data_IF_288313451442
#
_entry.id   IF_288313451442
#
_cell.length_a   1.000
_cell.length_b   1.000
_cell.length_c   1.000
_cell.angle_alpha   90.00
_cell.angle_beta   90.00
_cell.angle_gamma   90.00
#
_symmetry.space_group_name_H-M   'P 1'
#
loop_
_entity.id
_entity.type
_entity.pdbx_description
1 polymer ?
#
# COMPACT_ATOMS: atom_id res chain seq x y z
N UNK A 1 -6.24 6.50 9.84
CA UNK A 1 -5.78 7.33 9.59
C UNK A 1 -4.82 6.56 8.47
N UNK A 2 -4.07 5.36 8.46
CA UNK A 2 -3.32 5.06 7.40
C UNK A 2 -4.21 4.21 6.16
N UNK A 3 -5.55 3.76 6.22
CA UNK A 3 -5.89 3.88 5.13
C UNK A 3 -6.30 4.86 4.55
N UNK A 4 -6.68 6.30 5.13
CA UNK A 4 -6.71 7.82 4.62
C UNK A 4 -5.61 7.96 3.65
N UNK A 5 -4.73 7.70 4.15
CA UNK A 5 -3.23 8.07 2.81
C UNK A 5 -3.00 7.54 1.83
N UNK A 6 -3.57 5.95 2.25
CA UNK A 6 -3.50 5.46 0.79
C UNK A 6 -4.72 5.56 -0.38
N UNK A 7 -6.26 6.07 0.51
CA UNK A 7 -6.47 6.67 -0.71
C UNK A 7 -6.39 7.86 -0.92
N UNK A 8 -5.66 9.08 0.02
CA UNK A 8 -5.29 9.96 -0.66
C UNK A 8 -4.26 10.01 -1.66
N UNK A 9 -3.27 8.93 -2.07
CA UNK A 9 -2.26 8.49 -3.03
C UNK A 9 -2.77 7.72 -4.16
N UNK A 10 -4.53 6.77 -3.60
CA UNK A 10 -4.29 6.15 -4.93
C UNK A 10 -5.51 7.64 -6.01
N UNK A 11 -5.99 8.62 -5.27
CA UNK A 11 -7.10 9.96 -5.80
C UNK A 11 -5.81 10.69 -6.66
N UNK A 12 -5.03 10.99 -5.80
CA UNK A 12 -3.68 11.85 -5.94
C UNK A 12 -3.30 10.98 -7.56
N UNK A 13 -2.82 9.80 -7.46
CA UNK A 13 -2.28 9.10 -8.54
C UNK A 13 -3.23 9.05 -9.92
N UNK A 14 -4.44 8.90 -9.62
CA UNK A 14 -5.87 9.13 -10.46
C UNK A 14 -5.70 10.40 -11.02
N UNK A 15 -5.69 11.54 -10.39
CA UNK A 15 -5.61 12.88 -11.40
C UNK A 15 -4.38 12.97 -11.85
N UNK A 16 -3.38 12.58 -11.48
CA UNK A 16 -2.01 12.56 -12.03
C UNK A 16 -2.29 11.68 -13.43
N UNK A 17 -3.26 10.32 -13.69
CA UNK A 17 -3.11 10.22 -14.83
C UNK A 17 -4.64 10.66 -15.65
N UNK A 18 -5.76 10.96 -15.11
CA UNK A 18 -6.30 12.01 -15.74
C UNK A 18 -5.97 13.45 -16.48
N UNK A 19 -4.64 13.54 -16.47
CA UNK A 19 -3.83 13.99 -16.97
C UNK A 19 -4.27 16.27 -16.16
N UNK A 20 -4.99 16.13 -15.10
CA UNK A 20 -4.86 17.16 -14.31
C UNK A 20 -4.20 17.81 -14.30
N UNK A 21 -3.76 19.46 -14.56
CA UNK A 21 -2.94 20.47 -14.79
C UNK A 21 -2.08 20.30 -13.39
N UNK A 22 -0.87 20.71 -14.02
CA UNK A 22 0.52 20.47 -12.64
C UNK A 22 -0.12 21.74 -11.65
N UNK A 23 -0.88 22.84 -12.13
CA UNK A 23 -1.01 23.99 -11.15
C UNK A 23 -2.23 23.52 -10.37
N UNK A 24 -3.07 22.42 -10.51
CA UNK A 24 -4.03 22.06 -9.29
C UNK A 24 -3.48 21.05 -8.31
N UNK A 25 -2.82 20.45 -8.92
CA UNK A 25 -2.00 19.13 -8.23
C UNK A 25 -0.96 20.15 -7.34
N UNK A 26 -0.40 21.21 -7.85
CA UNK A 26 0.54 21.65 -7.04
C UNK A 26 -0.02 22.45 -5.94
N UNK A 27 -0.98 22.85 -6.20
CA UNK A 27 -2.03 23.73 -5.57
C UNK A 27 -2.92 22.35 -3.42
N UNK A 28 -3.00 21.52 -4.54
CA UNK A 28 -3.44 20.22 -3.56
C UNK A 28 -2.22 19.70 -2.82
N UNK A 29 -1.16 19.14 -2.94
CA UNK A 29 -0.04 19.12 -2.52
C UNK A 29 0.43 19.70 -1.38
N UNK A 30 0.45 21.23 -1.73
CA UNK A 30 0.78 22.46 -1.36
C UNK A 30 0.03 22.32 -0.11
N UNK A 31 -1.08 22.23 -0.38
CA UNK A 31 -2.42 21.87 0.91
C UNK A 31 -2.21 20.89 1.97
N UNK A 32 -1.22 20.08 1.70
CA UNK A 32 -1.22 18.95 2.85
C UNK A 32 -0.13 19.28 4.17
N UNK A 33 0.70 20.30 3.83
CA UNK A 33 1.26 20.79 5.20
C UNK A 33 0.56 21.75 6.33
N UNK A 34 0.17 22.21 5.20
CA UNK A 34 -1.21 23.25 6.05
C UNK A 34 -2.42 22.40 6.71
N UNK A 35 -2.94 21.38 6.27
CA UNK A 35 -3.98 20.32 6.26
C UNK A 35 -3.09 19.49 7.56
N UNK A 36 -2.13 19.30 7.81
CA UNK A 36 -1.64 18.85 8.76
C UNK A 36 -1.01 19.60 9.83
N UNK A 37 -0.89 21.06 9.86
CA UNK A 37 -0.65 21.94 10.93
C UNK A 37 -1.79 22.02 11.13
N UNK A 38 -2.97 22.70 10.63
CA UNK A 38 -4.17 22.21 11.41
C UNK A 38 -4.73 21.30 11.92
N UNK A 39 -5.00 19.63 11.83
CA UNK A 39 -4.66 18.75 12.23
C UNK A 39 -4.29 18.19 13.71
N UNK A 40 -2.61 19.21 13.54
CA UNK A 40 -2.01 18.93 14.39
C UNK A 40 -2.50 20.34 16.04
N UNK A 41 -2.78 21.28 15.59
CA UNK A 41 -3.74 22.32 16.29
C UNK A 41 -4.92 22.24 17.27
N UNK A 42 -5.51 21.47 16.14
CA UNK A 42 -6.84 21.33 16.78
C UNK A 42 -7.35 19.79 16.84
N UNK A 43 -6.61 19.10 16.68
CA UNK A 43 -7.26 17.37 16.61
C UNK A 43 -6.03 16.83 17.50
N UNK A 44 -6.73 16.52 18.55
CA UNK A 44 -5.53 15.99 20.21
C UNK A 44 -4.97 14.67 19.90
N UNK A 45 -5.91 13.85 18.86
CA UNK A 45 -5.52 12.41 18.44
C UNK A 45 -4.26 12.59 17.46
N UNK A 46 -4.49 13.23 16.73
CA UNK A 46 -3.24 13.70 15.36
C UNK A 46 -2.00 13.72 15.98
N UNK A 47 -2.35 15.38 16.91
CA UNK A 47 -0.82 15.74 17.65
C UNK A 47 -0.21 14.59 18.53
N UNK A 48 -0.90 13.98 19.40
CA UNK A 48 -0.17 12.83 20.44
C UNK A 48 0.67 11.68 19.08
N UNK A 49 0.14 11.51 18.30
CA UNK A 49 0.75 10.42 17.14
C UNK A 49 1.74 11.05 16.30
N UNK A 50 1.77 12.56 15.88
CA UNK A 50 2.78 13.34 15.40
C UNK A 50 3.90 13.87 16.03
N UNK A 51 3.88 13.94 17.64
CA UNK A 51 4.67 14.12 18.78
C UNK A 51 5.06 12.54 19.12
N UNK A 52 4.37 10.93 19.39
CA UNK A 52 5.23 9.85 19.53
C UNK A 52 5.55 9.89 17.78
N UNK A 53 5.63 10.15 16.78
CA UNK A 53 6.48 9.65 16.19
C UNK A 53 7.69 10.42 15.78
N UNK A 54 7.29 12.22 16.02
CA UNK A 54 8.69 12.77 15.96
C UNK A 54 9.72 12.72 17.28
N UNK A 55 9.52 12.11 18.46
CA UNK A 55 9.58 12.47 19.99
C UNK A 55 9.78 11.20 20.51
N UNK A 56 10.55 10.29 20.03
CA UNK A 56 10.25 8.96 20.95
C UNK A 56 11.20 9.06 21.61
N UNK A 57 10.09 9.30 23.11
CA UNK A 57 10.58 8.83 24.52
C UNK A 57 9.62 9.78 25.52
N UNK A 58 8.35 10.06 24.50
CA UNK A 58 7.62 11.12 25.37
C UNK A 58 6.76 9.94 25.91
N UNK A 59 6.22 9.66 27.15
CA UNK A 59 5.19 8.68 27.86
C UNK A 59 3.90 9.24 27.67
N UNK A 60 2.99 8.47 27.10
CA UNK A 60 1.83 8.69 26.08
C UNK A 60 1.30 7.63 25.66
N UNK A 61 -0.18 7.54 24.75
CA UNK A 61 -0.90 6.96 24.17
C UNK A 61 0.41 6.23 22.79
N UNK A 62 1.01 6.86 22.39
CA UNK A 62 2.16 6.62 21.08
C UNK A 62 2.98 5.41 21.76
N UNK A 63 3.59 5.54 23.40
CA UNK A 63 4.53 4.18 24.17
C UNK A 63 4.14 3.06 23.12
N UNK A 64 3.04 2.92 23.04
CA UNK A 64 2.68 1.41 22.47
C UNK A 64 2.92 0.88 21.11
N UNK A 65 2.71 2.32 20.22
CA UNK A 65 2.84 2.17 19.16
C UNK A 65 4.33 1.94 18.70
N UNK A 66 5.22 3.02 19.38
CA UNK A 66 6.87 3.03 19.29
C UNK A 66 7.00 1.28 19.53
N UNK A 67 6.97 0.86 20.78
CA UNK A 67 7.14 -0.43 21.74
C UNK A 67 6.93 -1.55 19.91
N UNK A 68 5.43 -1.20 19.77
CA UNK A 68 5.43 -2.23 18.28
C UNK A 68 6.14 -2.43 17.17
N UNK A 69 6.48 -0.98 16.51
CA UNK A 69 7.66 -0.38 15.76
C UNK A 69 9.06 -1.09 15.83
N UNK A 70 9.21 -1.09 17.38
CA UNK A 70 10.57 -1.34 17.91
C UNK A 70 10.76 -2.64 17.62
N UNK A 71 10.05 -3.50 18.15
CA UNK A 71 10.09 -4.68 18.17
C UNK A 71 9.83 -5.45 17.14
N UNK A 72 9.08 -4.78 15.89
CA UNK A 72 8.81 -5.50 14.67
C UNK A 72 10.19 -5.51 13.69
N UNK A 73 11.20 -3.94 14.27
CA UNK A 73 11.90 -3.77 13.41
C UNK A 73 13.16 -5.23 14.14
N UNK A 74 13.24 -5.37 15.38
CA UNK A 74 13.71 -5.74 16.11
C UNK A 74 13.84 -7.38 15.58
N UNK A 75 13.02 -7.94 15.37
CA UNK A 75 12.31 -9.08 14.95
C UNK A 75 13.11 -8.97 13.74
N UNK A 76 12.37 -8.14 12.73
CA UNK A 76 13.18 -8.39 11.09
C UNK A 76 14.67 -8.48 11.13
N UNK A 77 15.36 -7.35 12.10
CA UNK A 77 16.72 -7.98 11.77
C UNK A 77 17.29 -8.66 12.42
N UNK A 78 16.55 -9.61 13.48
CA UNK A 78 16.92 -10.90 14.35
C UNK A 78 17.25 -12.06 13.11
N UNK A 79 16.81 -11.83 11.84
CA UNK A 79 17.35 -13.22 10.95
C UNK A 79 18.24 -12.81 10.01
N UNK A 80 18.99 -11.50 9.77
CA UNK A 80 19.84 -11.25 9.31
C UNK A 80 19.75 -11.86 7.95
N UNK A 81 20.40 -12.29 7.01
CA UNK A 81 20.61 -12.25 5.64
C UNK A 81 19.40 -13.38 5.31
N UNK A 82 19.83 -14.80 5.81
CA UNK A 82 19.36 -16.11 5.51
C UNK A 82 18.07 -16.36 6.18
N UNK A 83 18.05 -15.69 7.37
CA UNK A 83 17.10 -16.19 8.51
C UNK A 83 17.83 -16.95 9.35
N UNK A 84 16.83 -17.34 10.38
CA UNK A 84 16.62 -18.18 11.63
C UNK A 84 16.46 -19.65 11.38
N UNK A 85 15.65 -20.15 10.12
CA UNK A 85 15.23 -20.63 9.96
C UNK A 85 13.59 -20.82 9.87
N UNK A 86 12.13 -21.67 9.46
CA UNK A 86 10.99 -21.93 9.32
C UNK A 86 11.28 -22.33 10.84
N UNK A 87 9.53 -21.58 11.65
CA UNK A 87 9.55 -21.62 12.88
C UNK A 87 10.32 -21.41 14.10
N UNK A 88 12.16 -21.51 13.91
CA UNK A 88 12.91 -21.37 14.69
C UNK A 88 12.62 -19.60 15.41
N UNK A 89 12.00 -18.70 15.06
CA UNK A 89 12.34 -17.78 15.37
C UNK A 89 11.51 -17.69 17.02
N UNK A 90 12.38 -16.68 17.19
CA UNK A 90 11.88 -16.08 18.87
C UNK A 90 11.49 -14.63 19.19
N UNK A 91 11.77 -13.83 18.40
CA UNK A 91 11.37 -12.79 18.19
C UNK A 91 9.92 -12.04 18.39
N UNK A 92 9.60 -13.16 17.30
CA UNK A 92 7.78 -13.09 16.91
C UNK A 92 7.07 -13.22 17.78
N UNK A 93 7.41 -13.78 18.90
CA UNK A 93 6.55 -14.07 20.39
C UNK A 93 6.64 -13.15 21.12
N UNK A 94 6.81 -12.13 21.38
CA UNK A 94 6.91 -10.64 21.56
C UNK A 94 6.48 -9.66 21.03
N UNK A 95 6.26 -10.19 20.00
CA UNK A 95 5.30 -8.64 18.71
C UNK A 95 4.05 -8.92 18.59
N UNK A 96 3.22 -7.83 19.17
CA UNK A 96 1.97 -8.27 19.38
C UNK A 96 1.25 -7.62 17.53
N UNK A 97 0.48 -8.45 17.54
CA UNK A 97 -0.09 -8.57 16.20
C UNK A 97 0.85 -9.07 14.91
N UNK A 98 1.96 -9.94 15.15
CA UNK A 98 2.71 -10.90 14.84
C UNK A 98 2.42 -11.19 12.93
N UNK A 99 0.91 -12.02 13.49
CA UNK A 99 0.62 -12.72 12.14
C UNK A 99 -0.52 -11.78 11.22
N UNK A 100 -0.51 -10.56 11.59
CA UNK A 100 -1.53 -9.30 11.08
C UNK A 100 -1.14 -8.57 10.22
N UNK A 101 -0.61 -7.26 10.94
CA UNK A 101 0.29 -6.37 10.31
C UNK A 101 1.74 -6.35 10.10
N UNK A 102 2.84 -7.28 11.13
CA UNK A 102 4.18 -7.34 11.32
C UNK A 102 4.58 -8.62 10.57
N UNK A 103 3.57 -9.63 10.04
CA UNK A 103 3.65 -10.91 9.10
C UNK A 103 5.25 -10.69 8.30
N UNK A 104 5.77 -9.61 7.74
CA UNK A 104 6.63 -9.06 7.04
C UNK A 104 8.16 -8.62 7.99
N UNK A 105 8.16 -8.55 8.77
CA UNK A 105 8.97 -8.72 10.30
C UNK A 105 9.48 -10.71 10.57
N UNK A 106 8.31 -11.46 10.71
CA UNK A 106 8.26 -12.70 11.17
C UNK A 106 9.19 -13.39 9.68
N UNK A 107 8.59 -12.77 8.77
CA UNK A 107 9.07 -13.35 7.43
C UNK A 107 10.94 -12.97 7.77
N UNK A 108 11.11 -12.13 7.75
CA UNK A 108 12.19 -11.44 7.76
C UNK A 108 13.20 -11.85 8.93
N UNK A 109 12.27 -12.61 10.11
CA UNK A 109 13.03 -13.39 10.93
C UNK A 109 13.24 -14.73 10.61
N UNK A 110 12.91 -15.11 10.21
CA UNK A 110 12.50 -17.04 9.83
C UNK A 110 13.09 -17.33 8.32
N UNK A 111 12.88 -16.43 7.28
CA UNK A 111 13.70 -16.61 5.98
C UNK A 111 15.00 -15.47 5.53
N UNK A 112 14.56 -14.13 6.47
CA UNK A 112 16.07 -13.05 6.60
C UNK A 112 15.34 -12.42 5.37
N UNK A 113 16.29 -11.25 5.47
CA UNK A 113 16.39 -10.59 4.40
C UNK A 113 16.37 -10.85 2.94
N UNK A 114 16.98 -11.87 2.32
CA UNK A 114 16.81 -12.15 1.09
C UNK A 114 15.22 -12.44 0.56
N UNK A 115 14.45 -13.07 1.39
CA UNK A 115 13.20 -13.47 1.23
C UNK A 115 11.98 -12.17 1.34
N UNK A 116 12.47 -10.71 2.33
CA UNK A 116 12.08 -9.88 2.36
C UNK A 116 11.64 -9.04 1.01
N UNK A 117 13.24 -9.05 0.34
CA UNK A 117 13.54 -8.25 -1.16
C UNK A 117 13.12 -8.98 -2.37
N UNK A 118 13.09 -10.59 -2.06
CA UNK A 118 11.90 -11.13 -2.97
C UNK A 118 10.13 -10.75 -2.90
N UNK A 119 9.89 -10.76 -1.92
CA UNK A 119 8.69 -10.42 -1.92
C UNK A 119 8.33 -8.79 -2.08
N UNK A 120 8.94 -8.09 -1.90
CA UNK A 120 8.97 -6.56 -2.56
C UNK A 120 9.07 -6.34 -3.63
N UNK A 121 10.26 -7.34 -4.71
CA UNK A 121 10.12 -7.29 -6.22
C UNK A 121 9.16 -7.74 -6.23
N UNK A 122 8.91 -8.53 -6.27
CA UNK A 122 7.26 -9.12 -6.37
C UNK A 122 6.28 -8.56 -6.72
N UNK A 123 5.86 -7.71 -5.55
CA UNK A 123 4.67 -6.05 -5.46
C UNK A 123 5.17 -5.33 -6.47
N UNK A 124 6.69 -4.67 -6.64
CA UNK A 124 6.75 -4.16 -7.56
C UNK A 124 7.06 -4.31 -9.17
N UNK A 125 6.75 -6.01 -9.30
CA UNK A 125 7.24 -6.27 -10.62
C UNK A 125 5.76 -6.34 -11.19
N UNK A 126 4.62 -6.97 -10.63
CA UNK A 126 3.63 -7.17 -10.58
C UNK A 126 2.50 -5.32 -10.71
N UNK A 127 3.15 -4.83 -10.14
CA UNK A 127 2.32 -2.88 -10.34
C UNK A 127 3.32 -2.75 -11.64
N UNK A 128 4.10 -2.46 -11.65
CA UNK A 128 5.14 -2.26 -13.23
C UNK A 128 4.66 -3.34 -14.42
N UNK A 129 4.16 -4.27 -13.96
CA UNK A 129 3.60 -5.19 -15.09
C UNK A 129 1.95 -4.24 -15.56
N UNK A 130 1.45 -4.14 -14.65
CA UNK A 130 0.50 -3.62 -14.83
C UNK A 130 0.66 -2.21 -16.03
N UNK A 131 0.76 -1.13 -14.83
CA UNK A 131 1.71 -0.16 -15.85
C UNK A 131 2.30 -0.26 -17.26
N UNK A 132 2.63 -1.36 -17.47
CA UNK A 132 3.35 -1.54 -18.64
C UNK A 132 2.35 -2.12 -19.26
N UNK A 133 1.43 -2.95 -19.69
CA UNK A 133 0.28 -3.02 -20.13
C UNK A 133 -0.95 -1.85 -20.38
N UNK A 134 -1.10 -1.12 -19.57
CA UNK A 134 -1.96 -0.10 -20.00
C UNK A 134 -1.19 1.12 -20.49
N UNK A 135 0.03 1.32 -21.11
CA UNK A 135 0.46 2.19 -21.57
C UNK A 135 -0.32 1.83 -22.88
N UNK A 136 -0.31 1.04 -23.68
CA UNK A 136 -1.22 0.59 -24.96
C UNK A 136 -2.78 0.88 -24.72
N UNK A 137 -3.33 0.70 -23.63
CA UNK A 137 -4.93 0.69 -23.23
C UNK A 137 -5.32 2.31 -23.79
N UNK A 138 -6.51 2.15 -24.71
CA UNK A 138 -7.24 3.39 -25.55
C UNK A 138 -8.39 3.83 -24.59
N UNK A 139 -9.24 3.04 -23.80
CA UNK A 139 -10.39 3.04 -23.19
C UNK A 139 -9.65 3.69 -21.74
N UNK A 140 -10.12 5.11 -21.84
CA UNK A 140 -10.05 5.89 -20.61
C UNK A 140 -10.89 5.32 -19.14
N UNK A 141 -11.56 4.80 -18.93
CA UNK A 141 -12.25 3.77 -17.73
C UNK A 141 -11.50 2.75 -17.39
N UNK A 142 -11.14 1.95 -18.31
CA UNK A 142 -9.82 0.69 -17.95
C UNK A 142 -8.76 1.39 -17.40
N UNK A 143 -8.42 2.25 -18.16
CA UNK A 143 -6.75 3.02 -17.75
C UNK A 143 -7.01 3.32 -16.14
N UNK A 144 -8.18 4.52 -15.84
CA UNK A 144 -8.41 4.53 -14.97
C UNK A 144 -8.31 3.91 -13.55
N UNK A 145 -9.36 2.85 -13.66
CA UNK A 145 -9.81 1.85 -13.27
C UNK A 145 -8.69 1.03 -12.72
N UNK A 146 -8.02 0.15 -13.91
CA UNK A 146 -6.86 -0.39 -13.37
C UNK A 146 -5.62 0.12 -12.54
N UNK A 147 -5.54 1.17 -12.86
CA UNK A 147 -4.44 2.16 -12.13
C UNK A 147 -4.47 2.42 -10.60
N UNK A 148 -6.13 2.87 -10.49
CA UNK A 148 -6.29 3.02 -9.13
C UNK A 148 -6.16 1.85 -8.72
N UNK A 149 -6.78 0.83 -8.74
CA UNK A 149 -6.52 -0.82 -8.32
C UNK A 149 -5.19 -0.99 -8.19
N UNK A 150 -3.77 -0.71 -9.39
CA UNK A 150 -2.94 -1.15 -8.62
C UNK A 150 -1.90 -0.09 -7.83
N UNK A 151 -2.26 1.22 -8.12
CA UNK A 151 -1.84 1.79 -7.03
C UNK A 151 -2.07 1.69 -5.43
N UNK A 152 -3.37 1.71 -5.50
CA UNK A 152 -3.85 1.14 -3.89
C UNK A 152 -3.30 -0.32 -3.55
N UNK A 153 -2.90 -1.46 -4.85
CA UNK A 153 -2.53 -2.72 -4.25
C UNK A 153 -0.85 -2.39 -3.90
N UNK A 154 -0.07 -1.92 -4.64
CA UNK A 154 1.23 -1.07 -4.44
C UNK A 154 1.49 -0.25 -3.36
N UNK A 155 0.56 0.57 -3.09
CA UNK A 155 0.55 1.58 -1.74
C UNK A 155 0.40 0.41 -0.75
N UNK A 156 -0.41 -0.20 -0.08
CA UNK A 156 -0.82 -1.03 0.47
C UNK A 156 -0.08 -1.55 0.80
N UNK A 157 0.78 -2.54 -0.27
CA UNK A 157 1.80 -3.43 0.50
C UNK A 157 3.63 -2.50 0.49
N UNK A 158 3.25 -1.40 -0.09
CA UNK A 158 4.90 -0.22 0.34
C UNK A 158 5.00 0.28 1.69
N UNK A 159 3.41 0.24 2.19
CA UNK A 159 2.92 1.11 3.46
C UNK A 159 3.11 -0.20 4.61
N UNK A 160 2.30 -1.16 4.09
CA UNK A 160 2.52 -2.39 5.21
C UNK A 160 4.32 -2.72 5.35
N UNK A 161 4.94 -2.87 4.38
CA UNK A 161 6.47 -3.41 4.78
C UNK A 161 7.35 -2.33 5.09
N UNK A 162 7.26 -0.81 4.70
CA UNK A 162 7.49 0.70 5.77
C UNK A 162 7.01 0.48 6.87
N UNK A 163 6.19 -0.08 7.80
CA UNK A 163 6.10 0.01 8.97
C UNK A 163 7.01 -0.96 10.07
N UNK A 164 7.12 -2.23 9.18
CA UNK A 164 7.85 -2.80 9.45
C UNK A 164 9.13 -3.05 9.63
N UNK A 165 10.11 -1.78 8.52
CA UNK A 165 11.15 -1.58 8.60
C UNK A 165 11.47 -0.46 9.39
N UNK A 166 10.06 -0.01 10.24
CA UNK A 166 10.65 1.66 11.45
C UNK A 166 10.52 2.62 10.48
N UNK A 167 10.38 2.55 8.98
CA UNK A 167 10.19 3.98 8.24
C UNK A 167 8.63 4.81 8.19
N UNK A 168 7.68 3.84 8.60
CA UNK A 168 6.46 4.72 9.03
C UNK A 168 6.29 4.47 9.73
N UNK A 169 5.39 5.22 10.96
CA UNK A 169 4.41 4.91 12.23
C UNK A 169 3.67 3.58 11.78
N UNK A 170 3.15 2.63 13.04
CA UNK A 170 2.30 1.63 13.03
C UNK A 170 1.10 2.20 12.80
N UNK A 171 0.43 1.25 12.09
CA UNK A 171 -0.90 1.98 11.17
C UNK A 171 -1.81 0.52 11.21
N UNK A 172 -1.87 -0.62 11.69
CA UNK A 172 -2.71 -2.04 11.30
C UNK A 172 -2.84 -2.01 9.83
N UNK A 173 -1.76 -1.94 9.08
CA UNK A 173 -2.04 -2.48 7.59
C UNK A 173 -1.51 -3.80 7.12
N UNK A 174 -2.25 -4.42 6.54
CA UNK A 174 -2.23 -6.18 5.93
C UNK A 174 -1.17 -6.19 4.87
N UNK A 175 -0.36 -7.08 4.92
CA UNK A 175 0.40 -6.77 3.61
C UNK A 175 -0.26 -7.82 2.59
N UNK A 176 -0.80 -7.29 1.01
CA UNK A 176 -1.74 -8.47 0.60
C UNK A 176 -1.33 -9.80 0.53
N UNK A 177 -2.53 -10.32 0.36
CA UNK A 177 -2.45 -12.01 -0.08
C UNK A 177 -1.30 -12.34 1.01
N UNK A 178 -0.44 -11.97 1.90
CA UNK A 178 0.56 -12.19 2.89
C UNK A 178 -0.21 -12.49 4.40
N UNK A 179 -0.58 -11.35 4.56
CA UNK A 179 -1.13 -11.01 6.49
C UNK A 179 -2.38 -11.84 6.54
N UNK A 180 -2.50 -12.51 7.54
CA UNK A 180 -3.87 -12.88 7.99
C UNK A 180 -4.67 -11.95 8.08
N UNK A 181 -5.92 -11.72 7.51
CA UNK A 181 -6.95 -10.66 7.32
C UNK A 181 -8.29 -11.42 6.86
N UNK A 182 -9.50 -11.54 7.20
CA UNK A 182 -10.66 -12.51 6.32
C UNK A 182 -11.06 -11.07 5.36
N UNK A 183 -11.15 -10.22 5.96
CA UNK A 183 -12.24 -9.24 5.07
C UNK A 183 -11.10 -8.29 4.48
N UNK A 184 -10.00 -8.39 4.47
CA UNK A 184 -8.81 -7.70 3.63
C UNK A 184 -8.56 -8.63 2.44
N UNK A 185 -8.69 -9.90 2.74
CA UNK A 185 -8.48 -11.17 1.80
C UNK A 185 -9.70 -10.80 0.63
N UNK A 186 -11.11 -10.97 0.78
CA UNK A 186 -11.95 -10.81 0.30
C UNK A 186 -11.82 -9.59 -0.84
N UNK A 187 -11.76 -8.50 0.04
CA UNK A 187 -11.96 -7.36 -0.73
C UNK A 187 -10.26 -7.28 -1.66
N UNK A 188 -8.92 -7.87 -1.03
CA UNK A 188 -7.83 -7.93 -2.02
C UNK A 188 -8.53 -8.92 -3.20
N UNK A 189 -8.88 -9.73 -3.22
CA UNK A 189 -9.26 -10.81 -4.22
C UNK A 189 -10.50 -10.25 -4.81
N UNK A 190 -11.33 -9.38 -5.06
CA UNK A 190 -12.31 -8.65 -5.72
C UNK A 190 -11.54 -7.92 -6.58
N UNK A 191 -10.84 -6.62 -5.57
CA UNK A 191 -9.87 -5.88 -6.52
C UNK A 191 -8.65 -6.53 -7.46
N UNK A 192 -8.08 -8.08 -7.06
CA UNK A 192 -7.19 -8.20 -7.93
C UNK A 192 -7.69 -9.10 -9.06
N UNK A 193 -8.74 -9.88 -9.12
CA UNK A 193 -10.26 -9.89 -9.71
C UNK A 193 -10.44 -8.46 -10.95
N UNK A 194 -10.46 -7.38 -10.43
CA UNK A 194 -11.06 -6.76 -11.39
C UNK A 194 -10.01 -6.02 -12.33
N UNK A 195 -8.58 -6.30 -11.48
CA UNK A 195 -7.60 -6.01 -11.38
C UNK A 195 -7.17 -6.43 -13.43
N UNK A 196 -7.44 -7.91 -13.21
CA UNK A 196 -6.83 -8.74 -14.10
C UNK A 196 -8.33 -8.87 -15.20
N UNK A 197 -9.28 -8.61 -14.92
CA UNK A 197 -10.18 -7.99 -16.01
C UNK A 197 -10.24 -6.94 -16.98
N UNK A 198 -9.58 -5.79 -16.01
CA UNK A 198 -9.32 -4.69 -16.75
C UNK A 198 -7.91 -4.78 -17.87
N UNK A 199 -7.32 -5.54 -17.06
CA UNK A 199 -5.79 -5.79 -17.74
C UNK A 199 -5.56 -7.08 -19.18
N UNK A 200 -6.62 -7.49 -18.61
CA UNK A 200 -6.89 -8.82 -20.00
C UNK A 200 -7.16 -8.62 -21.25
N UNK A 201 -6.62 -8.35 -22.12
CA UNK A 201 -6.85 -8.26 -23.64
C UNK A 201 -7.14 -10.08 -24.09
N UNK A 202 -8.43 -9.84 -24.41
CA UNK A 202 -9.26 -10.79 -25.28
C UNK A 202 -9.24 -10.69 -26.50
N UNK A 203 -8.11 -11.27 -27.64
CA UNK A 203 -8.46 -11.09 -28.90
C UNK A 203 -9.61 -11.45 -29.73
N UNK A 204 -10.93 -12.51 -28.80
CA UNK A 204 -12.00 -12.80 -29.48
C UNK A 204 -12.70 -11.44 -29.55
N UNK A 205 -12.54 -10.78 -28.39
CA UNK A 205 -13.46 -9.23 -28.22
C UNK A 205 -13.11 -8.50 -29.12
N UNK A 206 -12.24 -8.06 -30.21
CA UNK A 206 -12.15 -7.32 -31.35
C UNK A 206 -13.54 -6.61 -31.73
N UNK A 207 -13.76 -5.37 -31.76
CA UNK A 207 -14.76 -5.09 -32.37
C UNK A 207 -15.78 -6.18 -33.80
N UNK A 208 -16.14 -6.38 -33.42
CA UNK A 208 -16.94 -7.13 -34.86
C UNK A 208 -17.12 -6.02 -35.23
N UNK A 209 -16.09 -5.75 -36.98
CA UNK A 209 -16.42 -5.11 -37.86
C UNK A 209 -17.92 -4.14 -38.40
N UNK A 210 -19.25 -5.12 -37.91
CA UNK A 210 -20.44 -4.51 -38.26
C UNK A 210 -20.89 -4.21 -36.96
N UNK A 211 -20.36 -3.83 -36.17
CA UNK A 211 -21.28 -2.75 -35.07
C UNK A 211 -21.44 -1.55 -36.15
N UNK A 212 -22.53 -1.95 -36.19
CA UNK A 212 -22.84 0.08 -36.84
C UNK A 212 -22.85 0.80 -35.77
N UNK A 213 -22.36 1.74 -35.77
CA UNK A 213 -22.41 2.72 -34.84
C UNK A 213 -24.05 3.39 -35.30
N UNK A 214 -24.76 3.12 -34.17
CA UNK A 214 -26.07 3.90 -33.93
C UNK A 214 -25.80 5.17 -33.47
N UNK A 215 -25.24 6.19 -34.24
CA UNK A 215 -24.55 7.57 -33.76
C UNK A 215 -25.46 8.82 -34.41
N UNK A 216 -26.24 9.21 -33.87
CA UNK A 216 -27.36 10.21 -34.92
C UNK A 216 -26.70 11.02 -35.67
N UNK A 217 -26.70 11.70 -36.82
CA UNK A 217 -26.66 12.52 -37.78
C UNK A 217 -27.38 13.50 -37.03
N UNK A 218 -26.41 14.83 -36.45
CA UNK A 218 -26.55 16.03 -36.20
C UNK A 218 -24.87 16.94 -36.48
#
# INVERSE_FOLDING_TARGET
FGQTVIFCAVWMALLMIAGTPAKILGTIVGMVPVGLVAAYMFYSTARNRIDAFLFPGVEGEGAADHFQVNAAHATLTAGGWTGTGPGAGQAKFGLPEAHTDYIFSVIGEEFGLIACMIIGVTFLAIVVRVFVKLLDEQDEFKLLAASGLAVQFGAQALVSMAVNTGLAPSKGMTLPFISYGGSSMIALSIGMGLLLAFTRRNPFLTRSPYVVKWGGAQ
#
